data_IF_931861470688
#
_entry.id   IF_931861470688
#
_cell.length_a   1.000
_cell.length_b   1.000
_cell.length_c   1.000
_cell.angle_alpha   90.00
_cell.angle_beta   90.00
_cell.angle_gamma   90.00
#
_symmetry.space_group_name_H-M   'P 1'
#
loop_
_entity.id
_entity.type
_entity.pdbx_description
1 polymer ?
#
# COMPACT_ATOMS: atom_id res chain seq x y z
N UNK A 1 -1.62 25.86 14.18
CA UNK A 1 -1.03 25.36 12.58
C UNK A 1 -1.52 23.97 12.01
N UNK A 2 -1.97 23.50 10.89
CA UNK A 2 -2.42 22.59 10.73
C UNK A 2 -1.37 21.18 10.56
N UNK A 3 -1.58 19.87 11.52
CA UNK A 3 -0.32 18.95 11.27
C UNK A 3 -0.23 18.84 10.09
N UNK A 4 1.08 18.60 9.93
CA UNK A 4 1.83 17.80 8.42
C UNK A 4 0.93 16.46 8.18
N UNK A 5 0.94 16.81 6.77
CA UNK A 5 0.24 15.42 6.06
C UNK A 5 1.03 14.59 5.17
N UNK A 6 2.11 13.43 5.89
CA UNK A 6 2.55 12.49 5.39
C UNK A 6 1.82 11.01 4.52
N UNK A 7 1.86 11.26 3.17
CA UNK A 7 1.45 10.00 2.55
C UNK A 7 2.76 9.01 2.38
N UNK A 8 3.05 7.42 2.90
CA UNK A 8 4.02 6.61 2.35
C UNK A 8 3.33 5.96 1.84
N UNK A 9 4.05 5.62 0.21
CA UNK A 9 3.74 4.62 -0.50
C UNK A 9 5.23 3.74 -0.43
N UNK A 10 5.20 2.34 -0.46
CA UNK A 10 6.06 1.23 -0.65
C UNK A 10 5.56 -0.21 -1.03
N UNK A 11 6.27 -1.03 -1.20
CA UNK A 11 6.03 -2.58 -1.57
C UNK A 11 6.03 -3.35 -0.04
N UNK A 12 6.57 -3.31 1.06
CA UNK A 12 6.79 -3.97 2.09
C UNK A 12 6.49 -2.78 3.05
N UNK A 13 6.07 -3.75 4.63
CA UNK A 13 5.97 -2.99 5.39
C UNK A 13 5.97 -3.78 7.01
N UNK A 14 6.77 -4.01 7.68
CA UNK A 14 6.61 -4.76 8.95
C UNK A 14 5.34 -4.33 9.56
N UNK A 15 4.84 -5.58 9.88
CA UNK A 15 4.72 -7.11 10.16
C UNK A 15 4.25 -7.99 8.89
N UNK A 16 3.75 -7.17 8.28
CA UNK A 16 2.71 -7.45 7.28
C UNK A 16 2.97 -8.05 5.97
N UNK A 17 4.65 -7.28 5.86
CA UNK A 17 5.52 -8.26 4.43
C UNK A 17 6.93 -7.23 4.62
N UNK A 18 7.64 -8.48 4.60
CA UNK A 18 9.12 -8.28 5.30
C UNK A 18 10.18 -8.85 4.56
N UNK A 19 10.28 -8.82 2.63
CA UNK A 19 11.53 -9.43 1.92
C UNK A 19 12.41 -8.88 2.26
N UNK A 20 12.91 -7.46 2.65
CA UNK A 20 14.00 -6.80 2.98
C UNK A 20 13.97 -5.70 4.36
N UNK A 21 14.80 -5.88 4.42
CA UNK A 21 15.01 -4.56 5.60
C UNK A 21 14.44 -3.03 5.75
N UNK A 22 14.03 -2.50 3.99
CA UNK A 22 13.50 -1.73 4.07
C UNK A 22 12.20 -1.52 4.14
N UNK A 23 11.30 -3.05 4.78
CA UNK A 23 9.86 -3.11 5.72
C UNK A 23 10.51 -2.44 7.29
N UNK A 24 11.31 -2.57 7.43
CA UNK A 24 11.48 -2.29 9.42
C UNK A 24 11.57 -0.85 9.34
N UNK A 25 12.82 -0.67 7.89
CA UNK A 25 12.52 1.24 8.19
C UNK A 25 11.56 2.06 8.00
N UNK A 26 10.23 0.94 6.58
CA UNK A 26 9.11 1.95 6.51
C UNK A 26 7.84 1.63 7.73
N UNK A 27 8.37 0.69 8.12
CA UNK A 27 7.58 0.68 9.69
C UNK A 27 7.56 1.75 10.82
N UNK A 28 9.27 1.98 11.19
CA UNK A 28 10.06 3.51 11.86
C UNK A 28 9.85 4.52 11.67
N UNK A 29 9.57 4.95 10.33
CA UNK A 29 9.95 5.88 9.65
C UNK A 29 8.79 7.09 10.04
N UNK A 30 7.50 6.52 9.51
CA UNK A 30 5.92 6.31 9.77
C UNK A 30 5.93 6.71 11.30
N UNK A 31 6.18 5.99 12.31
CA UNK A 31 5.92 5.91 13.50
C UNK A 31 6.57 6.80 14.15
N UNK A 32 7.70 7.65 13.78
CA UNK A 32 8.39 8.61 14.26
C UNK A 32 8.02 9.87 13.96
N UNK A 33 7.52 10.02 12.59
CA UNK A 33 6.94 11.15 11.95
C UNK A 33 5.50 11.59 12.72
N UNK A 34 5.03 10.43 13.69
CA UNK A 34 3.61 10.50 13.82
C UNK A 34 3.78 10.68 15.29
N UNK A 35 4.92 10.30 15.79
CA UNK A 35 5.34 11.06 17.24
C UNK A 35 6.07 11.93 17.10
N UNK A 36 6.53 13.01 16.31
CA UNK A 36 6.79 14.35 15.87
C UNK A 36 4.97 14.51 15.53
N UNK A 37 3.93 14.44 15.57
CA UNK A 37 2.34 15.21 15.59
C UNK A 37 2.04 15.52 14.00
N UNK A 38 2.57 14.30 13.25
CA UNK A 38 2.70 14.84 11.48
C UNK A 38 0.92 13.66 11.69
N UNK A 39 -0.03 13.64 10.61
CA UNK A 39 -0.49 12.77 10.19
C UNK A 39 -0.58 11.75 8.99
N UNK A 40 -0.60 10.09 9.46
CA UNK A 40 0.26 9.34 8.68
C UNK A 40 -0.94 8.55 7.80
N UNK A 41 -1.05 8.41 6.47
CA UNK A 41 -1.02 7.37 5.93
C UNK A 41 0.04 6.70 4.98
N UNK A 42 -0.34 5.22 4.91
CA UNK A 42 0.81 4.09 4.40
C UNK A 42 0.04 3.36 3.52
N UNK A 43 0.45 3.21 2.38
CA UNK A 43 -0.11 2.51 1.30
C UNK A 43 0.98 1.29 0.86
N UNK A 44 0.09 0.36 0.78
CA UNK A 44 0.89 -0.64 -0.18
C UNK A 44 0.25 -1.93 -0.72
N UNK A 45 1.11 -2.61 -1.28
CA UNK A 45 -0.06 -3.72 -2.13
C UNK A 45 -0.23 -4.66 -1.62
N UNK A 46 -1.67 -5.25 -1.68
CA UNK A 46 -2.42 -6.66 -1.03
C UNK A 46 -1.24 -7.95 -1.42
N UNK A 47 -0.20 -8.09 -1.72
CA UNK A 47 0.46 -8.99 -1.99
C UNK A 47 -0.13 -10.13 -1.12
N UNK A 48 -0.18 -11.35 -2.14
CA UNK A 48 -1.47 -12.97 -1.28
C UNK A 48 -0.74 -13.82 -0.97
N UNK A 49 0.85 -13.64 -0.26
CA UNK A 49 1.37 -13.92 0.47
C UNK A 49 1.02 -13.22 2.47
N UNK A 50 0.64 -12.08 2.12
CA UNK A 50 -0.37 -11.09 3.20
C UNK A 50 -1.50 -12.18 3.72
N UNK A 51 -1.29 -12.51 4.53
CA UNK A 51 -2.55 -13.59 5.23
C UNK A 51 -3.52 -12.44 5.93
N UNK A 52 -4.59 -12.35 5.41
CA UNK A 52 -5.65 -11.57 6.02
C UNK A 52 -6.21 -11.80 7.03
N UNK A 53 -6.66 -13.04 7.46
CA UNK A 53 -7.01 -13.40 8.65
C UNK A 53 -6.06 -13.18 9.76
N UNK A 54 -5.32 -13.27 9.78
CA UNK A 54 -4.21 -13.69 10.67
C UNK A 54 -3.70 -11.68 10.98
N UNK A 55 -3.63 -10.89 9.93
CA UNK A 55 -3.39 -9.54 9.96
C UNK A 55 -5.03 -8.56 10.69
N UNK A 56 -6.19 -9.35 10.40
CA UNK A 56 -7.22 -8.66 10.14
C UNK A 56 -7.67 -7.88 9.15
N UNK A 57 -7.10 -7.85 8.28
CA UNK A 57 -7.06 -6.79 7.24
C UNK A 57 -9.09 -6.75 6.87
N UNK A 58 -9.54 -5.30 7.16
CA UNK A 58 -10.76 -5.50 6.66
C UNK A 58 -11.12 -4.39 5.44
N UNK A 59 -12.17 -4.47 4.18
CA UNK A 59 -12.43 -4.42 3.66
C UNK A 59 -13.05 -2.75 3.66
N UNK A 60 -12.62 -1.65 3.10
CA UNK A 60 -13.09 -0.24 2.87
C UNK A 60 -13.89 -0.20 2.33
N UNK A 61 -15.47 -0.65 2.60
CA UNK A 61 -16.83 -0.28 1.89
C UNK A 61 -16.69 0.97 0.77
N UNK A 62 -16.73 1.86 1.80
CA UNK A 62 -16.87 3.19 1.60
C UNK A 62 -15.68 3.62 0.20
N UNK A 63 -15.31 2.91 -0.44
CA UNK A 63 -14.12 3.06 -1.13
C UNK A 63 -14.10 2.48 -2.40
N UNK A 64 -15.53 1.56 -2.38
CA UNK A 64 -15.66 0.80 -3.44
C UNK A 64 -16.04 1.45 -4.44
N UNK A 65 -16.14 0.87 -6.03
CA UNK A 65 -16.14 1.12 -6.91
C UNK A 65 -15.77 1.79 -8.03
N UNK A 66 -14.14 1.67 -7.29
CA UNK A 66 -13.21 2.62 -8.15
C UNK A 66 -12.59 1.88 -9.56
N UNK A 67 -12.43 1.98 -10.17
CA UNK A 67 -11.99 1.53 -11.51
C UNK A 67 -10.40 2.59 -11.70
N UNK A 68 -9.31 1.42 -11.94
CA UNK A 68 -8.30 2.28 -12.71
C UNK A 68 -7.71 1.43 -13.94
N UNK A 69 -7.36 2.49 -14.50
CA UNK A 69 -6.99 2.21 -16.05
C UNK A 69 -5.39 1.66 -16.11
N UNK A 70 -5.09 0.61 -16.68
CA UNK A 70 -3.78 -0.23 -16.81
C UNK A 70 -3.81 -0.42 -18.34
N UNK A 71 -2.74 0.46 -19.27
CA UNK A 71 -3.16 0.70 -20.38
C UNK A 71 -4.41 0.34 -20.90
N UNK A 72 -5.08 -0.25 -22.07
CA UNK A 72 -6.26 -0.56 -22.16
C UNK A 72 -7.36 -1.46 -21.38
N UNK A 73 -7.22 -1.41 -20.61
CA UNK A 73 -7.97 -2.71 -19.57
C UNK A 73 -8.32 -1.52 -18.65
N UNK A 74 -9.42 -1.71 -18.06
CA UNK A 74 -10.14 -1.11 -17.20
C UNK A 74 -10.33 -2.02 -15.74
N UNK A 75 -9.74 -1.93 -14.50
CA UNK A 75 -9.79 -2.77 -13.31
C UNK A 75 -10.17 -2.62 -12.34
N UNK A 76 -11.11 -3.32 -11.32
CA UNK A 76 -11.28 -2.68 -10.16
C UNK A 76 -10.66 -2.80 -9.13
N UNK A 77 -10.47 -1.52 -8.27
CA UNK A 77 -9.43 -1.21 -7.37
C UNK A 77 -10.01 -1.72 -5.70
N UNK A 78 -9.99 -2.44 -5.34
CA UNK A 78 -10.41 -3.05 -3.45
C UNK A 78 -9.28 -2.41 -2.42
N UNK A 79 -9.90 -1.66 -1.34
CA UNK A 79 -9.06 -1.16 -0.39
C UNK A 79 -9.15 -2.02 1.02
N UNK A 80 -8.21 -2.47 1.43
CA UNK A 80 -8.31 -2.97 2.56
C UNK A 80 -7.00 -2.27 3.80
N UNK A 81 -7.74 -2.34 4.82
CA UNK A 81 -6.95 -1.94 6.13
C UNK A 81 -6.77 -2.81 7.12
N UNK A 82 -5.42 -2.17 7.87
CA UNK A 82 -4.96 -2.49 8.57
C UNK A 82 -4.04 -1.97 9.91
N UNK A 83 -4.50 -2.18 11.20
CA UNK A 83 -3.62 -1.65 12.29
C UNK A 83 -2.37 -2.40 12.53
N UNK A 84 -1.60 -1.50 12.64
CA UNK A 84 -0.01 -1.85 13.81
C UNK A 84 -0.42 -1.61 15.10
N UNK A 85 -0.85 -2.19 15.67
CA UNK A 85 -1.22 -1.73 16.90
C UNK A 85 -0.51 -0.91 17.90
N UNK A 86 0.89 -1.53 17.77
CA UNK A 86 2.15 -1.25 19.05
C UNK A 86 2.60 0.10 18.39
N UNK A 87 2.34 0.59 17.63
CA UNK A 87 2.47 2.15 17.29
C UNK A 87 1.54 2.87 16.48
N UNK A 88 0.18 2.40 16.64
CA UNK A 88 -1.08 2.95 16.15
C UNK A 88 -0.98 3.47 15.16
N UNK A 89 -0.68 2.63 14.08
CA UNK A 89 -0.26 3.48 12.21
C UNK A 89 -1.71 2.43 11.92
N UNK A 90 -2.24 3.17 10.93
CA UNK A 90 -3.15 2.39 10.20
C UNK A 90 -2.37 2.33 9.17
N UNK A 91 -2.62 1.10 7.60
CA UNK A 91 -2.06 0.14 6.73
C UNK A 91 -2.80 0.26 5.86
N UNK A 92 -3.24 0.92 4.49
CA UNK A 92 -4.01 0.99 3.24
C UNK A 92 -3.33 -0.31 2.53
N UNK A 93 -4.25 -0.94 1.85
CA UNK A 93 -3.66 -1.95 1.31
C UNK A 93 -4.29 -1.48 -0.27
N UNK A 94 -3.56 -1.98 -0.86
CA UNK A 94 -4.56 -1.31 -2.39
C UNK A 94 -4.11 -2.97 -3.53
N UNK A 95 -5.64 -3.70 -3.47
CA UNK A 95 -6.01 -4.71 -3.73
C UNK A 95 -6.82 -5.17 -4.92
N UNK A 96 -6.70 -6.20 -5.89
CA UNK A 96 -6.96 -6.42 -7.27
C UNK A 96 -6.23 -7.87 -7.65
N UNK A 97 -7.31 -8.66 -7.59
CA UNK A 97 -7.35 -9.95 -8.42
C UNK A 97 -6.45 -10.71 -9.06
N UNK A 98 -6.07 -9.96 -9.88
CA UNK A 98 -5.48 -10.21 -11.26
C UNK A 98 -4.00 -9.89 -11.30
N UNK A 99 -3.46 -8.80 -10.04
CA UNK A 99 -2.42 -8.15 -10.35
C UNK A 99 -1.96 -8.87 -8.53
N UNK A 100 -2.34 -8.78 -7.44
CA UNK A 100 -1.47 -9.32 -6.32
C UNK A 100 -2.31 -10.36 -5.54
N UNK A 101 -2.38 -11.28 -6.00
CA UNK A 101 -3.16 -12.54 -5.15
C UNK A 101 -2.23 -14.02 -5.63
N UNK A 102 -0.83 -13.68 -5.92
CA UNK A 102 0.61 -14.75 -6.29
C UNK A 102 0.42 -15.31 -5.05
N UNK A 103 1.21 -16.33 -5.15
CA UNK A 103 2.04 -16.93 -3.54
C UNK A 103 3.59 -16.13 -3.38
N UNK A 104 3.68 -15.02 -4.28
CA UNK A 104 4.79 -14.65 -4.23
C UNK A 104 4.76 -12.96 -4.21
N UNK A 105 5.38 -12.31 -4.01
CA UNK A 105 5.38 -10.93 -4.20
C UNK A 105 6.13 -9.71 -5.48
N UNK A 106 7.65 -9.76 -5.90
CA UNK A 106 8.11 -9.36 -7.13
C UNK A 106 8.72 -10.17 -7.84
N UNK A 107 8.94 -11.45 -7.22
CA UNK A 107 9.93 -12.36 -8.52
C UNK A 107 8.86 -13.79 -8.16
N UNK A 108 9.30 -15.11 -9.39
CA UNK A 108 8.74 -16.06 -9.17
C UNK A 108 9.58 -17.14 -7.99
N UNK A 109 9.91 -18.33 -8.12
CA UNK A 109 10.13 -19.34 -7.61
C UNK A 109 11.87 -19.37 -7.54
N UNK A 110 11.98 -18.72 -8.89
CA UNK A 110 13.67 -18.76 -9.46
C UNK A 110 13.94 -17.35 -9.14
N UNK A 111 13.91 -16.46 -8.93
CA UNK A 111 14.31 -15.40 -8.49
C UNK A 111 14.29 -14.15 -9.94
N UNK A 112 13.58 -14.66 -10.68
CA UNK A 112 12.63 -13.92 -11.68
C UNK A 112 12.01 -13.00 -11.76
N UNK A 113 11.70 -11.49 -11.97
CA UNK A 113 10.47 -10.68 -11.77
C UNK A 113 9.05 -10.96 -12.73
N UNK A 114 8.30 -10.70 -12.18
CA UNK A 114 7.15 -10.95 -13.25
C UNK A 114 6.88 -9.87 -14.07
N UNK A 115 7.03 -10.56 -15.43
CA UNK A 115 6.73 -9.56 -16.52
C UNK A 115 5.82 -8.24 -16.87
N UNK A 116 4.88 -8.72 -15.57
CA UNK A 116 3.63 -7.64 -15.42
C UNK A 116 3.74 -6.96 -14.12
N UNK A 117 4.86 -6.79 -13.66
CA UNK A 117 5.74 -5.74 -12.68
C UNK A 117 5.16 -4.63 -12.80
N UNK A 118 5.35 -3.72 -14.30
CA UNK A 118 5.72 -2.49 -14.74
C UNK A 118 3.87 -2.14 -14.34
N UNK A 119 2.72 -2.82 -15.12
CA UNK A 119 1.36 -3.06 -15.20
C UNK A 119 0.86 -3.00 -13.57
N UNK A 120 1.19 -3.17 -12.59
CA UNK A 120 1.21 -3.65 -10.97
C UNK A 120 1.74 -2.67 -10.60
N UNK A 121 2.91 -1.75 -10.56
CA UNK A 121 3.10 -0.86 -10.10
C UNK A 121 2.17 0.73 -10.81
N UNK A 122 2.12 0.55 -12.02
CA UNK A 122 0.91 1.78 -12.57
C UNK A 122 -0.23 1.88 -11.92
N UNK A 123 -0.87 0.69 -11.43
CA UNK A 123 -1.95 -0.12 -10.55
C UNK A 123 -1.82 0.59 -9.66
N UNK A 124 -0.88 0.14 -8.95
CA UNK A 124 -0.54 0.64 -7.73
C UNK A 124 -0.51 2.12 -7.22
N UNK A 125 0.20 2.56 -8.04
CA UNK A 125 0.29 3.74 -8.03
C UNK A 125 -1.21 4.99 -7.97
N UNK A 126 -1.26 4.58 -9.27
CA UNK A 126 -3.07 5.07 -9.51
C UNK A 126 -4.00 4.89 -8.48
N UNK A 127 -3.87 3.65 -8.04
CA UNK A 127 -4.74 3.44 -6.75
C UNK A 127 -4.77 4.31 -5.14
N UNK A 128 -3.07 4.12 -5.18
CA UNK A 128 -3.11 5.06 -4.05
C UNK A 128 -3.48 6.77 -4.19
N UNK A 129 -3.08 6.77 -5.34
CA UNK A 129 -3.76 8.16 -5.72
C UNK A 129 -5.20 8.52 -5.60
N UNK A 130 -5.62 7.50 -6.19
CA UNK A 130 -7.54 7.41 -6.77
C UNK A 130 -8.32 7.58 -5.09
N UNK A 131 -7.26 6.40 -4.09
CA UNK A 131 -7.71 6.13 -2.74
C UNK A 131 -7.53 7.39 -2.55
N UNK A 132 -6.65 8.58 -2.50
CA UNK A 132 -6.13 9.64 -1.69
C UNK A 132 -7.54 10.69 -2.13
N UNK A 133 -7.70 10.80 -2.78
CA UNK A 133 -8.54 12.24 -3.65
C UNK A 133 -10.19 11.80 -2.83
N UNK A 134 -10.81 10.09 -3.16
CA UNK A 134 -11.84 9.81 -2.20
C UNK A 134 -11.61 9.65 -1.03
N UNK A 135 -10.83 9.95 -0.37
CA UNK A 135 -10.97 10.28 0.94
C UNK A 135 -10.69 11.48 1.14
N UNK A 136 -11.05 12.34 0.13
CA UNK A 136 -10.44 14.03 0.66
C UNK A 136 -9.52 14.56 1.40
N UNK A 137 -8.66 13.53 1.79
CA UNK A 137 -7.35 13.86 2.19
C UNK A 137 -6.03 14.30 1.65
N UNK A 138 -5.63 15.74 1.53
CA UNK A 138 -4.66 16.28 0.85
C UNK A 138 -3.49 16.21 1.66
N UNK A 139 -2.09 15.05 1.36
CA UNK A 139 -1.22 15.28 1.97
C UNK A 139 -0.54 16.24 1.75
N UNK A 140 0.61 16.84 3.03
CA UNK A 140 1.67 17.61 2.09
C UNK A 140 2.96 17.22 1.61
N UNK A 141 3.09 15.80 2.22
CA UNK A 141 4.27 14.71 1.65
C UNK A 141 4.00 13.68 1.32
N UNK A 142 4.44 13.53 0.07
CA UNK A 142 4.32 12.08 -0.60
C UNK A 142 5.67 11.32 -0.51
N UNK A 143 5.76 10.40 0.08
CA UNK A 143 6.83 9.56 0.01
C UNK A 143 7.05 8.66 -0.41
N UNK A 144 7.17 8.73 -1.69
CA UNK A 144 7.31 7.11 -2.27
C UNK A 144 8.80 6.48 -2.09
N UNK A 145 8.61 5.21 -2.00
CA UNK A 145 10.02 4.07 -1.60
C UNK A 145 9.74 2.95 -2.84
N UNK A 146 11.16 2.76 -3.34
CA UNK A 146 11.41 1.87 -4.25
C UNK A 146 10.77 2.17 -5.46
N UNK A 147 11.05 1.24 -6.78
CA UNK A 147 10.94 1.57 -8.11
C UNK A 147 9.20 1.26 -7.90
N UNK A 148 8.99 0.49 -7.27
CA UNK A 148 6.89 0.27 -7.83
C UNK A 148 5.80 1.49 -7.32
N UNK A 149 7.03 2.53 -7.47
CA UNK A 149 5.86 3.60 -6.48
C UNK A 149 6.58 4.93 -7.07
#
# INVERSE_FOLDING_TARGET
MSKLRILYAATEIDPFLQTTKVAELLRRLPAGMQEAGAEIRIFVPRFGIINERKNRLHEVVRLSGINIAVGDDEKPLVIKVASIPTAKLQVYFIDNEDYFHRKSALVDKNDKFYADNDERAIFFCKGVLETVKKLGWSPDIVHCNDWMT
#
